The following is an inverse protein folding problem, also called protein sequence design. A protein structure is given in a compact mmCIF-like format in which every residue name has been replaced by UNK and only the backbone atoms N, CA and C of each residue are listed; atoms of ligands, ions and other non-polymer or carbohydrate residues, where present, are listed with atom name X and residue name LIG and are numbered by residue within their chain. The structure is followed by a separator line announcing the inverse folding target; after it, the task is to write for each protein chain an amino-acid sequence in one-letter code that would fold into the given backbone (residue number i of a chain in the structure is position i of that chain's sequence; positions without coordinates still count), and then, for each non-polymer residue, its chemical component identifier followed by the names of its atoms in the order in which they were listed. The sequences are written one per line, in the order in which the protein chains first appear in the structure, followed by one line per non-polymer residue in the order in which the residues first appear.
data_IF_569218388144
#
_entry.id   IF_569218388144
#
_cell.length_a   1.000
_cell.length_b   1.000
_cell.length_c   1.000
_cell.angle_alpha   90.00
_cell.angle_beta   90.00
_cell.angle_gamma   90.00
#
_symmetry.space_group_name_H-M   'P 1'
#
loop_
_entity.id
_entity.type
_entity.pdbx_description
1 polymer ?
#
# COMPACT_ATOMS: atom_id res chain seq x y z
N UNK A 1 -12.83 -0.88 5.15
CA UNK A 1 -12.09 -0.61 4.13
C UNK A 1 -11.81 1.19 3.71
N UNK A 2 -11.12 1.58 3.32
CA UNK A 2 -10.41 3.04 3.25
C UNK A 2 -11.69 3.42 2.10
N UNK A 3 -12.34 4.50 1.98
CA UNK A 3 -13.49 5.32 1.26
C UNK A 3 -12.50 6.32 0.28
N UNK A 4 -11.09 6.44 0.22
CA UNK A 4 -10.10 7.32 -0.65
C UNK A 4 -9.23 6.40 -1.24
N UNK A 5 -9.16 7.07 -2.66
CA UNK A 5 -8.07 6.92 -3.03
C UNK A 5 -7.30 7.91 -3.76
N UNK A 6 -6.24 8.04 -3.78
CA UNK A 6 -5.41 9.39 -4.48
C UNK A 6 -6.65 9.67 -6.15
N UNK A 7 -6.84 8.89 -6.74
CA UNK A 7 -7.52 8.94 -8.27
C UNK A 7 -8.73 8.71 -7.74
N UNK A 8 -9.19 7.87 -6.69
CA UNK A 8 -10.24 7.73 -6.27
C UNK A 8 -11.04 6.49 -7.27
N UNK A 9 -10.78 6.02 -8.38
CA UNK A 9 -10.52 5.00 -8.91
C UNK A 9 -9.43 3.79 -9.38
N UNK A 10 -9.65 3.01 -8.15
CA UNK A 10 -8.65 1.70 -8.35
C UNK A 10 -9.28 0.43 -9.05
N UNK A 11 -10.50 0.36 -8.54
CA UNK A 11 -11.14 -0.61 -8.88
C UNK A 11 -12.64 -0.37 -9.46
N UNK A 12 -12.83 -0.42 -10.68
CA UNK A 12 -14.76 -0.31 -10.82
C UNK A 12 -15.94 -0.82 -9.95
N UNK A 13 -15.49 -2.29 -9.60
CA UNK A 13 -16.15 -2.69 -8.18
C UNK A 13 -15.94 -2.21 -6.87
N UNK A 14 -15.52 -1.38 -6.88
CA UNK A 14 -15.00 -0.59 -5.47
C UNK A 14 -14.57 1.02 -5.64
N UNK A 15 -15.38 1.99 -6.05
CA UNK A 15 -15.07 3.03 -6.44
C UNK A 15 -14.60 3.82 -5.03
N UNK A 16 -13.63 4.77 -5.16
CA UNK A 16 -13.25 5.38 -4.05
C UNK A 16 -13.13 7.00 -4.58
N UNK A 17 -13.38 7.62 -3.12
CA UNK A 17 -13.22 9.17 -3.46
C UNK A 17 -11.87 9.68 -3.93
N UNK A 18 -11.89 10.26 -4.59
CA UNK A 18 -10.41 11.00 -5.18
C UNK A 18 -10.22 11.93 -4.02
N UNK A 19 -9.14 11.65 -3.85
CA UNK A 19 -8.03 12.89 -2.59
C UNK A 19 -6.90 13.90 -3.86
N UNK A 20 -6.72 13.71 -4.87
CA UNK A 20 -5.85 14.13 -5.88
C UNK A 20 -6.92 16.09 -5.84
N UNK A 21 -7.81 16.46 -5.60
CA UNK A 21 -7.81 17.76 -5.67
C UNK A 21 -8.35 18.41 -4.05
N UNK A 22 -7.94 17.70 -3.03
CA UNK A 22 -8.24 18.24 -1.51
C UNK A 22 -7.66 18.74 -1.38
N UNK A 23 -7.27 20.38 -1.13
CA UNK A 23 -6.28 21.29 -1.19
C UNK A 23 -5.31 21.02 0.84
N UNK A 24 -6.44 20.22 1.18
CA UNK A 24 -5.79 19.72 2.97
C UNK A 24 -4.19 19.16 2.36
N UNK A 25 -4.13 18.30 1.75
CA UNK A 25 -3.15 17.45 1.17
C UNK A 25 -1.77 18.26 0.42
N UNK A 26 -2.28 19.32 -0.22
CA UNK A 26 -1.70 20.05 -1.51
C UNK A 26 -0.89 21.27 -1.21
N UNK A 27 -1.80 21.73 -0.46
CA UNK A 27 -1.55 23.63 -0.26
C UNK A 27 -0.77 23.61 0.86
N UNK A 28 -1.08 23.34 2.19
CA UNK A 28 0.19 23.17 2.85
C UNK A 28 1.67 22.41 2.70
N UNK A 29 1.39 21.66 1.52
CA UNK A 29 2.93 20.97 1.19
C UNK A 29 3.55 21.78 0.34
N UNK A 30 2.80 22.57 -0.23
CA UNK A 30 3.48 23.35 -1.23
C UNK A 30 3.78 25.16 -0.99
N UNK A 31 3.12 25.04 0.09
CA UNK A 31 4.12 26.21 1.17
C UNK A 31 4.66 25.98 1.68
N UNK A 32 5.12 24.73 2.26
CA UNK A 32 6.18 24.40 3.02
C UNK A 32 7.41 24.16 2.23
N UNK A 33 7.36 23.80 0.69
CA UNK A 33 8.61 23.95 -0.23
C UNK A 33 8.38 24.74 -1.84
N UNK A 34 8.02 26.00 -0.74
CA UNK A 34 8.09 27.42 -1.70
C UNK A 34 9.43 28.01 -2.23
N UNK A 35 10.28 27.95 -1.25
CA UNK A 35 11.53 28.49 -1.48
C UNK A 35 12.35 27.17 -2.08
N UNK A 36 12.37 26.32 -2.06
CA UNK A 36 12.60 25.15 -2.84
C UNK A 36 12.46 24.77 -4.23
N UNK A 37 11.48 25.52 -4.59
CA UNK A 37 10.94 25.90 -6.05
C UNK A 37 9.58 24.73 -6.55
N UNK A 38 9.36 24.05 -5.68
CA UNK A 38 8.32 22.77 -5.77
C UNK A 38 7.41 22.93 -6.60
N UNK A 39 7.21 22.30 -8.00
CA UNK A 39 5.10 22.80 -8.41
C UNK A 39 4.16 21.64 -7.94
N UNK A 40 3.32 22.36 -8.18
CA UNK A 40 2.00 21.61 -7.61
C UNK A 40 2.40 20.14 -8.63
N UNK A 41 2.24 20.12 -9.94
CA UNK A 41 2.69 19.03 -10.38
C UNK A 41 3.92 18.08 -10.05
N UNK A 42 5.27 18.31 -9.73
CA UNK A 42 6.20 17.27 -8.76
C UNK A 42 5.37 17.14 -7.80
N UNK A 43 4.99 17.88 -7.22
CA UNK A 43 4.39 17.99 -5.47
C UNK A 43 3.18 16.57 -6.03
N UNK A 44 2.39 16.55 -7.19
CA UNK A 44 1.55 15.60 -7.34
C UNK A 44 1.93 14.27 -7.86
N UNK A 45 3.02 13.91 -8.90
CA UNK A 45 4.10 13.46 -8.99
C UNK A 45 4.49 12.24 -7.77
N UNK A 46 5.24 13.11 -7.04
CA UNK A 46 5.94 12.38 -5.57
C UNK A 46 4.85 11.54 -4.76
N UNK A 47 3.77 12.84 -4.53
CA UNK A 47 2.61 11.96 -3.64
C UNK A 47 2.18 10.85 -4.23
N UNK A 48 1.94 10.66 -5.68
CA UNK A 48 1.73 9.69 -6.88
C UNK A 48 2.49 8.14 -6.08
N UNK A 49 3.99 8.37 -6.06
CA UNK A 49 4.95 7.61 -5.98
C UNK A 49 5.24 7.31 -4.91
N UNK A 50 4.60 7.75 -3.97
CA UNK A 50 4.76 7.90 -2.46
C UNK A 50 3.72 6.67 -2.14
N UNK A 51 2.19 7.24 -2.62
CA UNK A 51 1.37 5.84 -2.23
C UNK A 51 1.79 4.76 -3.26
N UNK A 52 1.65 4.99 -4.23
CA UNK A 52 2.00 3.22 -5.07
C UNK A 52 3.10 2.43 -3.98
N UNK A 53 4.27 3.25 -4.02
CA UNK A 53 5.45 2.20 -2.98
C UNK A 53 4.42 1.80 -1.69
N UNK A 54 3.69 2.46 -1.01
CA UNK A 54 3.26 2.56 0.24
C UNK A 54 2.18 1.27 0.09
N UNK A 55 1.60 1.23 -1.00
CA UNK A 55 0.64 0.24 -1.48
C UNK A 55 1.61 -1.08 -1.45
N UNK A 56 2.26 -0.88 -2.25
CA UNK A 56 3.25 -2.37 -2.71
C UNK A 56 3.98 -2.33 -1.71
N UNK A 57 4.64 -1.43 -0.79
CA UNK A 57 5.42 -2.32 0.82
C UNK A 57 4.03 -3.34 1.67
N UNK A 58 2.58 -2.44 1.86
CA UNK A 58 1.85 -3.74 2.39
C UNK A 58 1.34 -4.50 1.58
N UNK A 59 1.76 -4.75 0.40
CA UNK A 59 0.93 -5.70 -0.07
C UNK A 59 1.81 -6.92 -0.64
N UNK A 60 3.35 -7.00 -0.58
CA UNK A 60 4.34 -7.68 -0.51
C UNK A 60 4.50 -7.83 1.17
N UNK A 61 4.02 -7.39 2.20
CA UNK A 61 4.48 -7.83 4.01
C UNK A 61 3.22 -8.55 3.94
N UNK A 62 1.89 -8.41 3.28
CA UNK A 62 0.79 -9.73 3.39
C UNK A 62 1.20 -10.97 2.42
N UNK A 63 1.90 -10.61 1.20
CA UNK A 63 2.61 -12.33 0.47
C UNK A 63 3.22 -12.91 1.10
N UNK A 64 4.60 -12.25 1.94
CA UNK A 64 5.43 -12.60 2.58
C UNK A 64 4.62 -13.40 4.15
N UNK A 65 3.61 -12.86 4.63
CA UNK A 65 3.21 -13.65 5.89
C UNK A 65 2.21 -14.87 5.25
N UNK A 66 1.73 -14.38 3.69
CA UNK A 66 1.22 -15.95 3.85
C UNK A 66 1.94 -17.03 3.18
N UNK A 67 3.04 -16.72 3.23
CA UNK A 67 4.05 -17.45 2.56
C UNK A 67 4.62 -18.17 3.20
N UNK A 68 5.13 -16.93 5.49
CA UNK A 68 5.11 -18.01 6.18
C UNK A 68 4.22 -19.29 6.84
N UNK A 69 3.20 -18.46 6.98
CA UNK A 69 2.18 -19.53 7.39
C UNK A 69 1.92 -20.73 6.78
N UNK A 70 1.93 -20.88 4.94
CA UNK A 70 2.34 -21.75 4.43
C UNK A 70 3.47 -22.84 4.87
N UNK A 71 4.08 -22.75 4.59
CA UNK A 71 5.55 -23.04 5.74
C UNK A 71 5.85 -23.62 6.53
N UNK A 72 4.65 -22.99 7.87
CA UNK A 72 4.90 -23.45 9.02
C UNK A 72 3.95 -24.28 8.85
N UNK A 73 2.61 -24.50 7.91
CA UNK A 73 1.61 -25.70 8.16
C UNK A 73 2.35 -27.16 7.23
N UNK A 74 3.38 -26.85 5.89
CA UNK A 74 4.11 -27.83 6.07
C UNK A 74 4.86 -28.97 6.38
N UNK A 75 5.27 -27.50 7.64
CA UNK A 75 6.64 -27.99 8.65
C UNK A 75 5.61 -28.77 9.13
N UNK A 76 4.56 -28.49 10.17
CA UNK A 76 3.68 -29.51 11.24
C UNK A 76 3.24 -30.65 10.52
N UNK A 77 2.44 -30.52 9.66
CA UNK A 77 2.45 -31.25 8.65
C UNK A 77 3.28 -32.42 8.70
N UNK A 78 4.35 -32.44 8.27
CA UNK A 78 5.51 -33.56 7.88
C UNK A 78 6.36 -33.97 9.51
N UNK A 79 6.14 -32.93 10.56
CA UNK A 79 6.65 -33.39 11.97
C UNK A 79 5.28 -34.57 12.31
N UNK A 80 3.86 -34.27 12.26
CA UNK A 80 2.51 -34.93 12.42
C UNK A 80 3.48 -36.47 11.55
N UNK A 81 3.70 -36.98 10.35
CA UNK A 81 3.59 -37.65 9.56
C UNK A 81 5.00 -38.53 10.45
N UNK A 82 6.18 -37.82 10.84
CA UNK A 82 6.94 -38.71 11.39
C UNK A 82 7.01 -39.77 12.89
N UNK A 83 5.65 -38.51 13.44
CA UNK A 83 5.27 -39.28 14.81
C UNK A 83 4.48 -40.41 14.81
N UNK A 84 3.50 -40.68 13.22
CA UNK A 84 2.94 -41.86 13.34
C UNK A 84 3.45 -42.87 12.60
N UNK A 85 4.61 -42.68 11.97
CA UNK A 85 5.83 -43.73 11.92
C UNK A 85 6.38 -44.25 12.79
N UNK A 86 6.34 -43.43 13.96
CA UNK A 86 7.08 -44.46 15.45
C UNK A 86 6.26 -44.88 16.54
#
# INVERSE_FOLDING_TARGET
MWNYAYHGVSNPQYPRKAMKDYDIFTKCLLVAWEEDGITADELRASLIKATQKAKQHLSSARYYQRYREQLLEKRKASWKSKKLLE
#
